data_IF_293771405342
#
_entry.id   IF_293771405342
#
_cell.length_a   1.000
_cell.length_b   1.000
_cell.length_c   1.000
_cell.angle_alpha   90.00
_cell.angle_beta   90.00
_cell.angle_gamma   90.00
#
_symmetry.space_group_name_H-M   'P 1'
#
loop_
_entity.id
_entity.type
_entity.pdbx_description
1 polymer ?
#
# COMPACT_ATOMS: atom_id res chain seq x y z
N UNK A 1 -11.98 -0.52 26.46
CA UNK A 1 -10.47 -1.12 26.55
C UNK A 1 -10.56 -1.95 25.45
N UNK A 2 -9.54 -1.77 24.28
CA UNK A 2 -9.20 -2.22 23.87
C UNK A 2 -7.55 -2.68 24.31
N UNK A 3 -7.26 -4.30 24.02
CA UNK A 3 -6.24 -5.16 24.85
C UNK A 3 -4.94 -4.49 24.57
N UNK A 4 -4.33 -4.25 24.84
CA UNK A 4 -2.63 -3.64 24.64
C UNK A 4 -1.91 -4.69 23.67
N UNK A 5 -2.24 -4.93 22.57
CA UNK A 5 -0.86 -5.59 21.80
C UNK A 5 0.24 -5.02 22.24
N UNK A 6 1.07 -6.64 22.75
CA UNK A 6 2.18 -7.15 23.45
C UNK A 6 2.86 -7.78 22.39
N UNK A 7 3.92 -6.64 21.48
CA UNK A 7 4.94 -7.77 20.73
C UNK A 7 6.26 -7.96 21.51
N UNK A 8 6.94 -9.17 20.82
CA UNK A 8 8.02 -9.81 21.72
C UNK A 8 8.95 -10.52 20.48
N UNK A 9 10.19 -10.10 20.29
CA UNK A 9 11.21 -10.84 19.63
C UNK A 9 11.69 -12.23 20.19
N UNK A 10 11.60 -12.67 19.51
CA UNK A 10 12.54 -14.23 19.46
C UNK A 10 13.85 -14.03 19.15
N UNK A 11 14.41 -13.97 20.63
CA UNK A 11 16.10 -14.30 20.12
C UNK A 11 16.27 -15.43 20.35
N UNK A 12 15.90 -16.61 20.41
CA UNK A 12 16.25 -17.92 19.67
C UNK A 12 15.21 -18.25 18.96
N UNK A 13 15.68 -19.39 17.87
CA UNK A 13 14.69 -20.64 17.32
C UNK A 13 13.73 -21.23 18.55
N UNK A 14 13.03 -21.21 18.19
CA UNK A 14 12.09 -22.27 18.50
C UNK A 14 10.90 -22.81 17.82
N UNK A 15 10.40 -24.28 17.98
CA UNK A 15 9.56 -25.36 17.31
C UNK A 15 8.70 -25.66 18.33
N UNK A 16 7.36 -24.84 17.85
CA UNK A 16 6.31 -24.98 18.29
C UNK A 16 5.38 -26.78 18.18
N UNK A 17 5.37 -27.36 18.86
CA UNK A 17 4.27 -28.60 18.43
C UNK A 17 2.87 -28.30 18.94
N UNK A 18 1.93 -28.38 17.63
CA UNK A 18 0.72 -29.05 17.96
C UNK A 18 0.34 -29.65 18.31
N UNK A 19 -1.25 -30.40 18.84
CA UNK A 19 -1.23 -31.48 19.47
C UNK A 19 -1.70 -32.60 18.14
N UNK A 20 -2.02 -32.30 17.11
CA UNK A 20 -2.47 -32.90 15.93
C UNK A 20 -0.72 -33.64 15.02
N UNK A 21 0.05 -33.34 15.32
CA UNK A 21 1.42 -33.26 14.66
C UNK A 21 1.93 -32.44 13.55
N UNK A 22 0.79 -31.46 13.66
CA UNK A 22 1.74 -29.88 12.67
C UNK A 22 2.23 -29.03 13.73
N UNK A 23 3.11 -28.77 13.34
CA UNK A 23 4.19 -27.99 14.04
C UNK A 23 4.62 -26.34 13.34
N UNK A 24 4.71 -25.50 13.95
CA UNK A 24 5.34 -23.94 13.47
C UNK A 24 6.60 -23.38 14.03
N UNK A 25 7.55 -23.11 13.57
CA UNK A 25 8.45 -22.49 14.56
C UNK A 25 8.78 -20.91 14.29
N UNK A 26 8.87 -20.20 15.24
CA UNK A 26 9.46 -18.80 15.63
C UNK A 26 11.11 -19.08 15.42
N UNK A 27 11.75 -18.38 14.47
CA UNK A 27 13.29 -17.83 13.92
C UNK A 27 13.75 -16.68 14.85
N UNK A 28 14.96 -17.02 15.23
CA UNK A 28 15.56 -15.60 16.00
C UNK A 28 15.36 -14.32 15.44
N UNK A 29 14.87 -13.37 15.57
CA UNK A 29 14.40 -12.11 15.00
C UNK A 29 13.01 -11.91 15.05
N UNK A 30 12.47 -13.29 14.52
CA UNK A 30 10.98 -12.82 14.99
C UNK A 30 10.04 -12.30 15.77
N UNK A 31 8.84 -11.71 15.40
CA UNK A 31 8.13 -10.81 16.00
C UNK A 31 6.95 -11.37 16.17
N UNK A 32 6.57 -11.70 17.38
CA UNK A 32 5.11 -12.16 17.89
C UNK A 32 4.56 -11.39 18.31
N UNK A 33 2.65 -11.83 18.12
CA UNK A 33 2.25 -11.16 18.79
C UNK A 33 1.86 -11.61 20.04
N UNK A 34 1.80 -11.34 21.37
CA UNK A 34 1.67 -12.34 23.09
C UNK A 34 -0.09 -11.87 22.94
N UNK A 35 -0.93 -12.98 23.04
CA UNK A 35 -2.04 -12.91 23.33
C UNK A 35 -2.29 -13.07 24.79
N UNK A 36 -1.67 -14.26 25.34
CA UNK A 36 -1.77 -14.47 26.51
C UNK A 36 -0.25 -14.96 27.25
N UNK A 37 -0.08 -14.43 28.59
CA UNK A 37 1.19 -14.30 29.46
C UNK A 37 0.89 -15.18 30.79
N UNK A 38 1.39 -16.76 30.05
CA UNK A 38 1.40 -17.99 31.32
C UNK A 38 2.69 -17.57 32.02
N UNK A 39 2.41 -18.28 33.12
CA UNK A 39 4.03 -18.23 33.91
C UNK A 39 5.41 -18.73 33.53
N UNK A 40 5.33 -19.73 32.66
CA UNK A 40 6.63 -20.26 32.00
C UNK A 40 6.40 -20.09 30.31
N UNK A 41 5.51 -19.89 29.73
CA UNK A 41 5.23 -19.83 28.42
C UNK A 41 3.94 -18.25 28.32
N UNK A 42 4.57 -17.78 26.96
CA UNK A 42 3.22 -17.02 26.34
C UNK A 42 2.96 -17.81 25.19
N UNK A 43 1.44 -17.72 25.29
CA UNK A 43 0.66 -17.94 23.89
C UNK A 43 0.81 -16.71 23.08
N UNK A 44 1.44 -17.10 21.60
CA UNK A 44 1.80 -16.15 20.78
C UNK A 44 0.97 -16.48 19.82
N UNK A 45 0.48 -15.54 18.76
CA UNK A 45 0.07 -15.44 17.18
C UNK A 45 1.51 -15.33 16.68
N UNK A 46 1.41 -15.66 15.18
CA UNK A 46 2.20 -15.50 14.44
C UNK A 46 1.94 -16.14 13.04
N UNK A 47 1.47 -15.50 12.20
CA UNK A 47 0.82 -15.85 10.58
C UNK A 47 -0.14 -16.69 10.51
N UNK A 48 -1.15 -15.96 11.17
CA UNK A 48 -2.44 -16.96 11.49
C UNK A 48 -2.42 -17.92 12.81
N UNK A 49 -1.09 -18.46 12.88
CA UNK A 49 -1.01 -19.53 13.86
C UNK A 49 -0.80 -18.92 15.46
N UNK A 50 -1.23 -19.70 16.11
CA UNK A 50 -1.26 -19.70 17.42
C UNK A 50 -0.28 -20.58 18.05
N UNK A 51 0.39 -20.28 19.39
CA UNK A 51 1.63 -21.35 19.63
C UNK A 51 1.63 -20.86 21.18
N UNK A 52 2.28 -22.20 22.19
CA UNK A 52 2.99 -21.50 23.62
C UNK A 52 4.65 -21.55 23.43
N UNK A 53 5.04 -20.20 23.41
CA UNK A 53 6.77 -20.09 23.60
C UNK A 53 6.54 -19.89 24.78
N UNK A 54 8.42 -20.50 25.09
CA UNK A 54 8.66 -20.37 27.04
C UNK A 54 9.73 -18.85 26.48
N UNK A 55 8.45 -17.92 27.65
CA UNK A 55 9.19 -17.10 27.64
C UNK A 55 10.35 -16.58 27.74
N UNK A 56 11.57 -17.11 28.42
CA UNK A 56 12.81 -17.27 27.90
C UNK A 56 13.22 -17.34 26.61
N UNK A 57 12.15 -17.27 26.01
CA UNK A 57 12.71 -17.38 24.28
C UNK A 57 12.70 -16.27 23.50
N UNK A 58 11.46 -15.03 24.78
CA UNK A 58 11.34 -13.77 23.85
C UNK A 58 11.23 -12.92 24.96
N UNK A 59 12.06 -11.65 24.14
CA UNK A 59 12.40 -10.32 24.64
C UNK A 59 11.18 -9.33 24.12
N UNK A 60 10.74 -8.76 25.76
CA UNK A 60 9.72 -7.93 25.10
C UNK A 60 10.29 -6.84 24.37
N UNK A 61 9.79 -6.41 23.50
CA UNK A 61 9.65 -5.08 22.63
C UNK A 61 9.08 -3.97 23.17
N UNK A 62 9.07 -3.35 24.08
CA UNK A 62 8.28 -2.15 24.83
C UNK A 62 7.96 -1.06 23.81
N UNK A 63 6.57 -0.58 23.39
CA UNK A 63 5.88 -0.06 22.36
C UNK A 63 6.37 1.68 22.70
N UNK A 64 6.63 1.68 24.35
CA UNK A 64 7.38 2.99 24.81
C UNK A 64 8.81 3.42 24.18
N UNK A 65 9.51 2.30 23.94
CA UNK A 65 11.07 2.72 24.05
C UNK A 65 11.31 2.66 22.57
N UNK A 66 10.16 2.67 21.26
CA UNK A 66 10.19 3.04 20.01
C UNK A 66 9.14 4.11 20.36
N UNK A 67 8.45 4.29 21.21
CA UNK A 67 7.58 6.03 21.51
C UNK A 67 8.52 6.77 21.58
N UNK A 68 9.34 6.20 22.81
CA UNK A 68 10.38 7.87 23.06
C UNK A 68 11.46 7.61 22.24
N UNK A 69 11.88 6.66 21.69
CA UNK A 69 13.14 7.38 20.75
C UNK A 69 12.70 7.90 19.28
N UNK A 70 11.54 7.60 18.71
CA UNK A 70 10.52 8.19 17.86
C UNK A 70 10.34 10.17 18.07
N UNK A 71 9.97 9.84 19.53
CA UNK A 71 9.75 11.31 19.65
C UNK A 71 10.83 12.12 20.20
N UNK A 72 12.04 11.23 20.38
CA UNK A 72 13.30 12.13 20.74
C UNK A 72 14.48 12.76 20.08
N UNK A 73 14.92 12.22 18.68
CA UNK A 73 15.61 13.18 18.07
C UNK A 73 15.91 12.73 16.80
N UNK A 74 15.34 14.09 16.09
CA UNK A 74 15.82 14.09 14.56
C UNK A 74 17.18 13.75 13.58
N UNK A 75 17.52 13.06 14.66
CA UNK A 75 19.09 12.23 14.51
C UNK A 75 19.62 11.32 14.29
N UNK A 76 18.25 10.07 14.59
CA UNK A 76 17.89 8.68 14.78
C UNK A 76 17.57 7.81 13.47
N UNK A 77 17.75 8.50 12.41
CA UNK A 77 17.20 8.16 11.40
C UNK A 77 16.80 6.96 10.00
N UNK A 78 18.05 5.95 10.39
CA UNK A 78 18.47 5.06 9.71
C UNK A 78 18.26 3.40 10.46
N UNK A 79 18.70 3.38 11.37
CA UNK A 79 18.81 2.15 12.30
C UNK A 79 17.45 1.58 12.88
N UNK A 80 16.17 2.79 13.02
CA UNK A 80 15.01 2.78 13.18
C UNK A 80 14.22 2.14 11.93
N UNK A 81 14.74 2.76 10.93
CA UNK A 81 14.09 3.05 9.14
C UNK A 81 14.00 1.40 9.32
N UNK A 82 15.70 0.75 8.96
CA UNK A 82 15.98 -1.16 9.40
C UNK A 82 14.93 -1.68 10.00
N UNK A 83 14.71 -1.12 11.35
CA UNK A 83 14.02 -2.33 12.04
C UNK A 83 12.03 -1.82 11.61
N UNK A 84 11.76 -0.87 11.41
CA UNK A 84 10.57 -0.72 10.68
C UNK A 84 10.31 -1.94 9.91
N UNK A 85 11.05 -1.46 8.65
CA UNK A 85 11.61 -2.14 7.37
C UNK A 85 11.80 -3.77 7.67
N UNK A 86 12.42 -4.25 8.68
CA UNK A 86 12.38 -5.74 9.13
C UNK A 86 11.20 -5.93 9.54
N UNK A 87 10.52 -5.43 10.67
CA UNK A 87 9.36 -5.58 10.79
C UNK A 87 8.21 -6.25 9.96
N UNK A 88 8.36 -5.09 8.86
CA UNK A 88 7.16 -5.20 7.92
C UNK A 88 7.51 -6.10 6.67
N UNK A 89 9.32 -6.32 6.99
CA UNK A 89 9.46 -7.43 5.77
C UNK A 89 9.27 -8.92 6.47
N UNK A 90 9.55 -8.97 7.14
CA UNK A 90 9.40 -10.55 8.12
C UNK A 90 7.88 -11.15 8.72
N UNK A 91 7.01 -9.83 8.61
CA UNK A 91 6.02 -10.49 9.09
C UNK A 91 5.26 -9.31 8.84
N UNK A 92 4.94 -8.91 7.67
CA UNK A 92 3.88 -7.75 6.98
C UNK A 92 2.43 -7.91 7.02
N UNK A 93 1.59 -8.61 7.82
CA UNK A 93 0.28 -9.22 7.93
C UNK A 93 -0.16 -7.76 8.47
N UNK A 94 -1.43 -7.77 8.26
CA UNK A 94 -2.21 -6.42 8.57
C UNK A 94 -2.15 -6.53 10.16
N UNK A 95 -2.16 -7.07 10.89
CA UNK A 95 -1.71 -6.60 12.40
C UNK A 95 -0.60 -5.73 12.98
N UNK A 96 0.65 -5.96 12.37
CA UNK A 96 1.88 -5.59 12.23
C UNK A 96 2.10 -3.99 11.57
N UNK A 97 1.02 -3.71 10.51
CA UNK A 97 1.02 -2.75 10.00
C UNK A 97 -0.16 -2.06 10.53
N UNK A 98 -1.14 -2.00 11.12
CA UNK A 98 -2.22 -2.07 11.74
C UNK A 98 -1.59 -1.22 13.70
N UNK A 99 -0.78 -1.92 14.13
CA UNK A 99 0.24 -1.60 15.44
C UNK A 99 1.38 -0.37 14.81
N UNK A 100 1.97 0.00 13.31
CA UNK A 100 2.51 0.99 12.61
C UNK A 100 1.93 1.73 12.94
N UNK A 101 0.73 2.30 12.65
CA UNK A 101 -0.16 3.22 12.41
C UNK A 101 -0.63 3.73 13.42
N UNK A 102 -1.13 2.26 15.11
CA UNK A 102 -1.53 2.93 16.01
C UNK A 102 -1.04 3.86 16.21
N UNK A 103 0.72 3.21 16.87
CA UNK A 103 1.66 4.12 17.66
C UNK A 103 2.21 5.33 16.99
N UNK A 104 1.60 5.77 16.34
CA UNK A 104 2.39 7.19 15.59
C UNK A 104 3.07 7.00 15.03
N UNK A 105 3.67 5.64 13.89
CA UNK A 105 4.65 6.11 13.26
C UNK A 105 4.89 6.41 11.89
N UNK A 106 3.51 6.33 11.51
CA UNK A 106 3.42 6.57 10.57
C UNK A 106 3.11 8.08 10.01
N UNK A 107 2.13 8.58 11.28
CA UNK A 107 2.29 10.23 11.20
C UNK A 107 3.42 11.12 11.49
N UNK A 108 3.89 10.05 12.17
CA UNK A 108 6.10 10.42 11.95
C UNK A 108 6.74 10.85 10.61
N UNK A 109 7.03 9.75 10.07
CA UNK A 109 7.10 9.12 8.59
C UNK A 109 6.92 10.61 7.92
N UNK A 110 5.68 10.66 7.64
CA UNK A 110 4.71 11.15 6.93
C UNK A 110 4.88 12.91 6.82
N UNK A 111 5.44 13.30 8.69
CA UNK A 111 5.79 14.49 8.81
C UNK A 111 7.58 14.74 8.26
N UNK A 112 7.79 13.63 8.72
CA UNK A 112 9.60 13.83 8.34
C UNK A 112 9.58 13.59 7.04
N UNK A 113 9.41 13.11 5.70
CA UNK A 113 8.82 13.41 4.17
C UNK A 113 8.71 14.57 4.03
N UNK A 114 7.42 15.19 4.52
CA UNK A 114 7.56 16.41 4.03
C UNK A 114 7.75 17.50 4.15
N UNK A 115 8.92 17.58 5.64
CA UNK A 115 9.93 18.43 6.13
C UNK A 115 11.31 18.17 5.68
N UNK A 116 11.57 17.19 4.75
CA UNK A 116 12.74 16.89 4.04
C UNK A 116 12.25 16.48 2.87
N UNK A 117 11.28 17.08 2.12
CA UNK A 117 10.93 16.74 0.73
C UNK A 117 12.47 16.47 -0.35
N UNK A 118 13.46 17.65 -0.22
CA UNK A 118 14.22 17.81 -0.89
C UNK A 118 15.60 16.53 -0.84
N UNK A 119 15.40 15.74 0.48
CA UNK A 119 16.52 15.03 0.61
C UNK A 119 15.46 13.53 0.82
N UNK A 120 14.72 13.42 0.96
CA UNK A 120 14.22 12.14 1.03
C UNK A 120 14.89 11.45 0.19
N UNK A 121 15.02 10.00 0.99
CA UNK A 121 15.63 8.79 0.46
C UNK A 121 14.61 7.44 0.04
N UNK A 122 15.24 6.45 -1.30
CA UNK A 122 13.94 5.49 -1.40
C UNK A 122 13.73 4.58 0.15
N UNK A 123 14.41 4.53 1.18
CA UNK A 123 13.99 3.95 2.09
C UNK A 123 12.78 4.49 2.98
N UNK A 124 12.44 6.26 2.80
CA UNK A 124 11.82 6.59 3.82
C UNK A 124 10.24 6.12 2.64
N UNK A 125 10.44 5.69 1.79
CA UNK A 125 9.17 5.73 0.24
C UNK A 125 8.81 4.20 0.47
N UNK A 126 9.81 3.35 1.03
CA UNK A 126 9.66 1.78 0.63
C UNK A 126 8.86 1.81 1.98
N UNK A 127 9.14 2.15 3.71
CA UNK A 127 7.97 1.60 4.10
C UNK A 127 6.73 2.36 3.51
N UNK A 128 6.32 3.61 3.36
CA UNK A 128 5.00 3.65 2.58
C UNK A 128 4.98 2.68 1.88
N UNK A 129 5.34 2.37 0.89
CA UNK A 129 4.62 1.56 0.04
C UNK A 129 4.58 0.33 0.58
N UNK A 130 4.82 -0.06 1.80
CA UNK A 130 5.02 -2.09 2.26
C UNK A 130 3.76 -1.49 3.30
N UNK A 131 3.25 -0.39 3.45
CA UNK A 131 2.21 -0.20 4.19
C UNK A 131 0.88 -0.54 3.81
N UNK A 132 1.14 -0.05 2.38
CA UNK A 132 0.39 -0.33 1.28
C UNK A 132 0.13 -1.74 0.59
N UNK A 133 1.15 -2.23 0.52
CA UNK A 133 0.92 -3.40 -0.47
C UNK A 133 0.34 -4.61 0.52
N UNK A 134 -0.55 -5.26 -0.43
CA UNK A 134 -1.32 -6.32 0.47
C UNK A 134 -2.27 -5.81 1.70
N UNK A 135 -2.89 -5.06 1.59
CA UNK A 135 -3.24 -3.92 2.85
C UNK A 135 -4.70 -4.50 2.70
N UNK A 136 -5.18 -5.17 4.36
CA UNK A 136 -6.79 -4.97 4.31
C UNK A 136 -7.26 -3.63 4.16
N UNK A 137 -8.67 -3.24 4.12
CA UNK A 137 -9.60 -2.38 3.81
C UNK A 137 -9.18 -1.38 5.09
N UNK A 138 -9.27 -2.47 6.04
CA UNK A 138 -9.43 -1.40 7.42
C UNK A 138 -7.66 -1.21 7.45
N UNK A 139 -6.40 -1.32 6.92
CA UNK A 139 -5.12 -1.08 7.57
C UNK A 139 -4.99 0.62 6.41
N UNK A 140 -6.09 0.45 5.34
CA UNK A 140 -5.95 1.26 3.96
C UNK A 140 -6.94 2.53 4.80
N UNK A 141 -7.66 2.09 5.29
CA UNK A 141 -8.71 3.31 5.59
C UNK A 141 -7.84 4.46 7.16
N UNK A 142 -7.26 3.46 7.47
CA UNK A 142 -6.21 4.31 8.38
C UNK A 142 -5.15 4.93 8.78
N UNK A 143 -4.54 4.68 7.06
CA UNK A 143 -3.78 5.42 6.03
C UNK A 143 -4.21 6.46 5.49
N UNK A 144 -5.59 6.71 5.41
CA UNK A 144 -6.13 7.80 4.93
C UNK A 144 -6.31 8.85 5.59
N UNK A 145 -7.32 8.24 6.95
CA UNK A 145 -6.82 9.16 8.29
C UNK A 145 -5.80 9.80 8.68
N UNK A 146 -4.16 9.31 7.98
CA UNK A 146 -3.06 9.86 7.90
C UNK A 146 -3.13 10.83 7.28
N UNK A 147 -3.82 10.81 6.14
CA UNK A 147 -3.44 12.01 4.95
C UNK A 147 -2.38 11.74 4.80
N UNK A 148 -1.93 9.99 3.92
CA UNK A 148 -0.99 9.59 3.10
C UNK A 148 -1.06 10.15 1.46
N UNK A 149 -2.38 10.05 1.06
CA UNK A 149 -2.48 10.96 -0.24
C UNK A 149 -1.54 11.86 -0.32
N UNK A 150 -1.63 13.00 0.36
CA UNK A 150 -0.99 13.94 0.73
C UNK A 150 0.45 14.61 0.16
N UNK A 151 1.20 13.43 1.26
CA UNK A 151 2.37 13.12 0.83
C UNK A 151 2.52 12.38 -0.26
N UNK A 152 2.00 11.36 -0.69
CA UNK A 152 2.40 10.59 -1.62
C UNK A 152 2.41 11.74 -3.69
N UNK A 153 0.94 12.59 -3.38
CA UNK A 153 1.12 13.09 -4.42
C UNK A 153 1.94 14.37 -4.59
N UNK A 154 2.93 14.45 -3.35
CA UNK A 154 3.85 15.61 -3.79
C UNK A 154 5.13 14.78 -4.28
N UNK A 155 5.11 13.67 -3.53
CA UNK A 155 6.51 12.96 -3.89
C UNK A 155 6.59 12.38 -5.52
N UNK A 156 5.30 12.34 -5.85
CA UNK A 156 5.45 12.35 -7.65
C UNK A 156 6.09 13.29 -8.22
N UNK A 157 6.23 14.35 -7.95
CA UNK A 157 6.92 15.56 -8.33
C UNK A 157 8.59 15.22 -8.57
N UNK A 158 8.74 14.71 -7.81
CA UNK A 158 10.44 14.08 -7.39
C UNK A 158 10.76 14.22 -8.66
N UNK A 159 12.36 13.67 -8.86
CA UNK A 159 13.20 13.73 -9.96
C UNK A 159 14.02 12.43 -10.09
N UNK A 160 14.08 11.39 -8.63
CA UNK A 160 14.32 10.09 -8.02
C UNK A 160 13.36 9.33 -8.46
N UNK A 161 13.70 8.36 -9.59
CA UNK A 161 12.67 7.37 -10.61
C UNK A 161 12.87 6.46 -9.17
N UNK A 162 13.24 5.92 -8.25
CA UNK A 162 12.80 4.92 -7.55
C UNK A 162 11.68 5.25 -6.46
N UNK A 163 12.13 6.86 -5.59
CA UNK A 163 11.42 7.29 -5.29
C UNK A 163 9.77 7.60 -5.70
N UNK A 164 9.55 8.14 -6.91
CA UNK A 164 8.47 8.06 -7.77
C UNK A 164 7.81 6.89 -7.93
N UNK A 165 8.38 5.64 -8.12
CA UNK A 165 7.97 4.67 -8.69
C UNK A 165 7.08 3.86 -7.64
N UNK A 166 8.30 4.43 -6.12
CA UNK A 166 7.36 3.77 -4.77
C UNK A 166 6.24 4.26 -4.82
N UNK A 167 5.86 5.38 -5.10
CA UNK A 167 5.07 6.29 -4.45
C UNK A 167 4.12 5.94 -5.31
N UNK A 168 4.31 5.84 -6.66
CA UNK A 168 2.90 5.26 -7.98
C UNK A 168 2.31 4.35 -7.14
N UNK A 169 3.32 3.23 -6.80
CA UNK A 169 2.53 2.19 -7.03
C UNK A 169 2.00 1.95 -5.38
N UNK A 170 1.99 2.94 -4.06
CA UNK A 170 2.01 3.23 -3.22
C UNK A 170 0.08 3.42 -3.43
N UNK A 171 0.35 4.81 -4.27
CA UNK A 171 -1.14 5.15 -4.65
C UNK A 171 -2.07 4.19 -5.40
N UNK A 172 -1.24 3.67 -6.41
CA UNK A 172 -2.31 2.24 -7.26
C UNK A 172 -2.51 1.12 -6.38
N UNK A 173 -2.06 0.58 -5.10
CA UNK A 173 -2.44 0.03 -3.98
C UNK A 173 -3.46 0.53 -2.84
N UNK A 174 -3.63 1.54 -2.54
CA UNK A 174 -4.51 2.11 -2.38
C UNK A 174 -5.74 2.40 -2.88
N UNK A 175 -5.91 2.70 -4.29
CA UNK A 175 -7.00 2.39 -5.07
C UNK A 175 -7.21 1.15 -5.69
N UNK A 176 -6.65 0.74 -5.75
CA UNK A 176 -6.84 -1.15 -6.37
C UNK A 176 -7.67 -1.45 -5.23
N UNK A 177 -7.32 -1.80 -4.00
CA UNK A 177 -7.72 -2.04 -2.25
C UNK A 177 -9.43 -2.03 -2.51
N UNK A 178 -9.50 -0.78 -2.61
CA UNK A 178 -10.74 -0.15 -2.65
C UNK A 178 -11.92 -0.13 -3.68
N UNK A 179 -11.21 -0.69 -5.19
CA UNK A 179 -12.06 -1.61 -5.79
C UNK A 179 -12.63 -3.01 -5.26
N UNK A 180 -11.54 -3.70 -4.86
CA UNK A 180 -11.72 -4.82 -4.86
C UNK A 180 -13.35 -5.23 -3.32
N UNK A 181 -13.59 -4.01 -3.09
CA UNK A 181 -14.51 -4.45 -1.76
C UNK A 181 -15.73 -3.77 -2.43
N UNK A 182 -15.73 -3.04 -3.52
CA UNK A 182 -16.98 -2.28 -4.01
C UNK A 182 -17.74 -3.45 -4.73
N UNK A 183 -19.12 -3.62 -5.01
CA UNK A 183 -19.81 -4.88 -5.33
C UNK A 183 -19.59 -3.95 -6.80
N UNK A 184 -18.82 -4.95 -7.60
CA UNK A 184 -18.31 -4.96 -9.00
C UNK A 184 -19.42 -4.95 -9.92
N UNK A 185 -20.63 -5.64 -9.14
CA UNK A 185 -21.87 -5.65 -10.15
C UNK A 185 -22.59 -4.07 -10.30
N UNK A 186 -22.44 -2.91 -9.38
CA UNK A 186 -23.23 -1.75 -9.18
C UNK A 186 -22.10 -1.08 -10.28
N UNK A 187 -22.62 -0.05 -10.77
CA UNK A 187 -21.97 0.83 -11.92
C UNK A 187 -21.44 2.23 -10.80
N UNK A 188 -21.36 1.92 -9.58
CA UNK A 188 -20.98 2.74 -8.91
C UNK A 188 -19.43 3.38 -9.10
N UNK A 189 -19.71 4.94 -9.05
CA UNK A 189 -18.07 5.73 -9.07
C UNK A 189 -17.27 5.28 -7.68
N UNK A 190 -15.71 5.27 -8.09
CA UNK A 190 -14.55 5.03 -7.16
C UNK A 190 -14.79 5.72 -5.65
N UNK A 191 -14.90 5.46 -4.45
CA UNK A 191 -15.14 5.82 -3.18
C UNK A 191 -13.87 7.06 -3.22
N UNK A 192 -13.05 7.20 -3.59
CA UNK A 192 -11.91 7.71 -2.95
C UNK A 192 -11.68 9.18 -4.29
N UNK A 193 -12.63 9.07 -5.06
CA UNK A 193 -12.72 10.17 -5.90
C UNK A 193 -12.50 11.43 -5.80
N UNK A 194 -13.70 11.81 -4.67
CA UNK A 194 -13.63 13.18 -4.15
C UNK A 194 -12.26 13.26 -3.05
N UNK A 195 -11.92 12.81 -2.70
CA UNK A 195 -10.47 12.65 -1.54
C UNK A 195 -9.32 12.89 -2.61
N UNK A 196 -9.25 12.03 -3.59
CA UNK A 196 -8.05 12.49 -4.42
C UNK A 196 -8.25 13.54 -5.71
N UNK A 197 -9.60 13.60 -6.07
CA UNK A 197 -9.79 15.05 -6.65
C UNK A 197 -9.39 16.48 -5.50
N UNK A 198 -10.23 16.22 -4.37
CA UNK A 198 -9.74 17.26 -3.45
C UNK A 198 -8.32 17.87 -3.13
N UNK A 199 -7.25 16.70 -3.42
CA UNK A 199 -5.90 16.73 -2.92
C UNK A 199 -4.93 17.53 -4.55
N UNK A 200 -5.57 17.46 -5.60
CA UNK A 200 -4.84 17.62 -6.80
C UNK A 200 -4.46 16.64 -7.36
N UNK A 201 -4.51 15.20 -6.85
CA UNK A 201 -3.57 13.97 -7.42
C UNK A 201 -3.99 13.22 -8.48
N UNK A 202 -5.23 13.69 -9.12
CA UNK A 202 -5.64 13.65 -10.36
C UNK A 202 -4.92 14.01 -11.35
N UNK A 203 -4.97 15.34 -11.12
CA UNK A 203 -3.70 16.04 -12.22
C UNK A 203 -2.29 15.32 -12.25
N UNK A 204 -1.64 15.28 -10.87
CA UNK A 204 -0.70 14.98 -10.52
C UNK A 204 -0.60 13.22 -11.21
N UNK A 205 -1.13 12.33 -11.10
CA UNK A 205 -1.20 11.13 -11.63
C UNK A 205 -0.77 11.06 -13.19
N UNK A 206 -1.98 12.18 -13.90
CA UNK A 206 -1.97 12.23 -14.88
C UNK A 206 -0.60 13.31 -15.67
N UNK A 207 0.15 14.05 -14.95
CA UNK A 207 1.66 14.74 -14.61
C UNK A 207 2.55 13.57 -15.07
N UNK A 208 2.12 12.53 -13.86
CA UNK A 208 3.44 11.45 -14.03
C UNK A 208 3.08 10.17 -15.45
N UNK A 209 2.05 10.27 -15.60
CA UNK A 209 2.04 9.55 -16.97
C UNK A 209 2.52 10.57 -18.42
N UNK A 210 2.52 11.69 -18.26
CA UNK A 210 3.22 12.42 -19.10
C UNK A 210 4.74 12.92 -19.56
N UNK A 211 5.21 12.32 -17.89
CA UNK A 211 6.54 12.44 -18.03
C UNK A 211 7.10 11.20 -18.78
N UNK A 212 6.61 10.41 -18.98
CA UNK A 212 6.84 9.18 -19.78
C UNK A 212 8.29 8.71 -19.24
N UNK A 213 8.31 8.32 -18.15
CA UNK A 213 9.49 7.63 -17.18
C UNK A 213 10.22 6.21 -17.41
N UNK A 214 8.98 5.41 -18.15
CA UNK A 214 9.41 4.07 -18.33
C UNK A 214 7.93 3.46 -18.29
N UNK A 215 8.13 2.12 -19.58
CA UNK A 215 6.53 2.01 -19.33
C UNK A 215 5.73 1.60 -18.19
N UNK A 216 6.19 0.88 -17.41
CA UNK A 216 6.04 0.06 -15.67
C UNK A 216 5.12 1.56 -15.02
N UNK A 217 5.62 2.38 -15.42
CA UNK A 217 5.13 3.91 -14.62
C UNK A 217 4.00 4.47 -15.20
N UNK A 218 4.20 4.17 -16.59
CA UNK A 218 3.17 4.84 -17.54
C UNK A 218 1.61 4.08 -17.69
N UNK A 219 1.98 2.70 -17.30
CA UNK A 219 0.64 1.32 -17.07
C UNK A 219 0.19 2.34 -15.75
N UNK A 220 1.26 1.82 -14.47
CA UNK A 220 0.81 2.05 -13.10
C UNK A 220 -0.21 3.69 -13.23
N UNK A 221 0.29 4.53 -13.96
CA UNK A 221 -0.51 6.02 -14.11
C UNK A 221 -1.81 6.10 -14.91
N UNK A 222 -1.66 4.75 -15.78
CA UNK A 222 -3.00 4.85 -16.29
C UNK A 222 -3.76 3.84 -16.10
N UNK A 223 -3.74 2.96 -15.35
CA UNK A 223 -4.35 2.24 -14.34
C UNK A 223 -4.90 2.98 -13.23
N UNK A 224 -3.98 3.63 -12.74
CA UNK A 224 -4.79 5.06 -11.45
C UNK A 224 -5.73 5.61 -12.36
N UNK A 225 -5.73 6.04 -13.07
CA UNK A 225 -6.61 7.11 -13.62
C UNK A 225 -7.68 6.10 -14.06
N UNK A 226 -7.82 4.97 -14.70
CA UNK A 226 -8.75 4.67 -14.96
C UNK A 226 -9.53 3.68 -13.79
N UNK A 227 -9.25 3.42 -12.56
CA UNK A 227 -9.33 3.08 -11.57
C UNK A 227 -10.06 3.97 -10.82
N UNK A 228 -9.62 5.54 -10.31
CA UNK A 228 -10.37 6.62 -10.13
C UNK A 228 -11.60 7.12 -11.08
N UNK A 229 -11.39 6.35 -12.14
CA UNK A 229 -12.52 7.33 -12.76
C UNK A 229 -13.68 6.21 -13.44
N UNK A 230 -13.41 5.21 -12.68
CA UNK A 230 -14.77 4.23 -12.38
C UNK A 230 -16.37 4.44 -12.85
N UNK A 231 -16.95 4.11 -13.91
CA UNK A 231 -18.13 4.94 -13.86
C UNK A 231 -18.38 6.15 -14.15
N UNK A 232 -17.67 7.25 -14.40
CA UNK A 232 -17.02 8.11 -14.15
C UNK A 232 -16.67 9.22 -15.52
N UNK A 233 -17.20 10.48 -16.30
CA UNK A 233 -16.62 10.84 -17.22
C UNK A 233 -15.29 11.49 -16.82
N UNK A 234 -14.27 11.08 -18.07
CA UNK A 234 -12.91 11.67 -17.69
C UNK A 234 -13.12 13.45 -18.62
N UNK A 235 -14.05 14.60 -18.09
CA UNK A 235 -14.84 15.40 -18.19
C UNK A 235 -13.36 16.91 -18.28
N UNK A 236 -13.00 16.73 -17.42
CA UNK A 236 -12.15 17.95 -17.19
C UNK A 236 -10.76 18.27 -18.31
N UNK A 237 -10.59 17.24 -18.95
CA UNK A 237 -9.14 17.32 -19.93
C UNK A 237 -9.79 16.39 -20.80
N UNK A 238 -10.52 16.59 -22.17
CA UNK A 238 -10.21 15.56 -23.47
C UNK A 238 -9.22 14.68 -23.63
N UNK A 239 -7.80 15.80 -23.66
CA UNK A 239 -6.76 14.94 -24.06
C UNK A 239 -6.44 13.69 -23.06
N UNK A 240 -6.88 14.09 -22.04
CA UNK A 240 -6.55 12.93 -21.07
C UNK A 240 -7.17 11.96 -21.17
N UNK A 241 -8.39 11.76 -21.26
CA UNK A 241 -9.17 10.97 -21.85
C UNK A 241 -8.68 9.91 -23.03
N UNK A 242 -8.19 10.82 -24.20
CA UNK A 242 -7.63 10.25 -25.37
C UNK A 242 -6.16 9.55 -25.37
N UNK A 243 -5.32 10.32 -24.28
CA UNK A 243 -4.05 9.80 -24.17
C UNK A 243 -4.38 8.45 -23.42
N UNK A 244 -5.18 8.42 -21.77
CA UNK A 244 -5.07 7.19 -21.30
C UNK A 244 -5.94 6.06 -21.98
N UNK A 245 -6.90 6.30 -22.68
CA UNK A 245 -7.68 4.92 -23.78
C UNK A 245 -6.88 4.21 -25.13
N UNK A 246 -6.19 5.62 -25.69
CA UNK A 246 -5.22 5.15 -26.28
C UNK A 246 -3.90 4.38 -26.07
N UNK A 247 -3.23 4.68 -24.63
CA UNK A 247 -2.35 3.80 -23.84
C UNK A 247 -2.76 2.39 -23.98
N UNK A 248 -3.87 2.38 -23.19
CA UNK A 248 -4.66 1.34 -22.53
C UNK A 248 -4.72 0.02 -23.54
N UNK A 249 -5.75 0.86 -24.86
CA UNK A 249 -5.63 0.19 -26.09
C UNK A 249 -4.71 -0.47 -26.71
N UNK A 250 -3.45 0.30 -26.25
CA UNK A 250 -2.11 -0.71 -27.28
C UNK A 250 -1.41 -1.94 -26.27
N UNK A 251 -1.52 -1.04 -24.66
CA UNK A 251 -1.47 -2.38 -24.21
C UNK A 251 -1.59 -3.83 -24.19
N UNK A 252 -3.26 -3.52 -24.36
CA UNK A 252 -4.21 -4.59 -24.71
C UNK A 252 -4.23 -5.36 -25.53
N UNK A 253 -3.11 -4.58 -27.32
CA UNK A 253 -3.19 -5.18 -28.15
C UNK A 253 -1.72 -5.99 -28.57
N UNK A 254 -1.00 -5.25 -28.06
CA UNK A 254 0.92 -4.85 -28.10
C UNK A 254 1.47 -6.03 -27.10
N UNK A 255 1.06 -5.89 -25.86
CA UNK A 255 2.02 -6.03 -24.52
C UNK A 255 1.66 -7.67 -24.83
N UNK A 256 2.93 -8.30 -24.07
CA UNK A 256 3.52 -9.60 -23.45
C UNK A 256 3.19 -10.03 -22.59
N UNK A 257 2.83 -9.32 -21.41
CA UNK A 257 3.29 -9.74 -20.53
C UNK A 257 1.50 -10.01 -19.98
N UNK A 258 1.08 -11.02 -20.08
CA UNK A 258 -0.87 -11.34 -20.07
C UNK A 258 -1.47 -10.68 -18.39
N UNK A 259 -0.77 -10.37 -17.64
CA UNK A 259 -1.32 -9.64 -16.30
C UNK A 259 -0.83 -8.29 -16.38
N UNK A 260 -0.54 -7.39 -17.23
CA UNK A 260 -0.84 -6.60 -17.86
C UNK A 260 -1.59 -5.71 -18.98
N UNK A 261 -1.87 -7.12 -20.05
CA UNK A 261 -2.83 -6.99 -20.79
C UNK A 261 -4.64 -6.95 -20.07
N UNK A 262 -4.47 -7.88 -19.23
CA UNK A 262 -5.40 -8.28 -17.90
C UNK A 262 -6.14 -6.72 -17.36
N UNK A 263 -5.50 -6.02 -16.66
CA UNK A 263 -5.13 -4.42 -15.81
C UNK A 263 -5.37 -3.92 -17.48
N UNK A 264 -5.30 -3.74 -18.49
CA UNK A 264 -5.94 -3.10 -19.48
C UNK A 264 -7.07 -2.99 -19.70
N UNK A 265 -7.60 -4.20 -20.03
CA UNK A 265 -8.59 -4.99 -20.26
C UNK A 265 -9.44 -4.13 -19.09
N UNK A 266 -9.47 -4.74 -17.64
CA UNK A 266 -9.80 -4.18 -16.63
C UNK A 266 -10.91 -2.77 -16.90
N UNK A 267 -9.49 -1.97 -17.24
CA UNK A 267 -8.82 -0.94 -17.13
C UNK A 267 -10.05 0.00 -18.06
N UNK A 268 -10.17 -0.55 -19.23
CA UNK A 268 -10.87 -0.25 -20.10
C UNK A 268 -12.59 -0.22 -19.46
N UNK A 269 -12.41 -1.47 -19.18
CA UNK A 269 -13.97 -2.10 -18.50
C UNK A 269 -14.58 -0.83 -17.44
N UNK A 270 -13.74 -0.37 -16.64
CA UNK A 270 -13.82 0.78 -15.79
C UNK A 270 -14.54 1.75 -16.35
N UNK A 271 -14.08 2.27 -16.88
CA UNK A 271 -14.20 3.60 -18.26
C UNK A 271 -15.15 3.37 -18.90
N UNK A 272 -15.33 2.29 -19.72
CA UNK A 272 -16.40 1.83 -20.34
C UNK A 272 -18.01 1.69 -19.55
N UNK A 273 -17.99 1.85 -18.08
CA UNK A 273 -19.50 2.08 -17.53
C UNK A 273 -19.88 3.34 -17.70
N UNK A 274 -19.16 4.45 -18.35
CA UNK A 274 -19.54 5.79 -18.53
C UNK A 274 -19.60 5.90 -20.05
N UNK A 275 -20.83 6.49 -20.72
CA UNK A 275 -21.13 6.61 -21.88
C UNK A 275 -19.76 7.38 -22.66
N UNK A 276 -19.09 8.14 -22.57
CA UNK A 276 -18.31 9.22 -23.27
C UNK A 276 -17.77 8.99 -23.30
N UNK A 277 -16.71 8.11 -22.23
CA UNK A 277 -15.87 7.42 -22.18
C UNK A 277 -16.01 6.52 -23.14
N UNK A 278 -16.84 5.35 -22.94
CA UNK A 278 -17.28 4.17 -24.20
C UNK A 278 -17.04 4.56 -25.66
N UNK A 279 -17.91 5.70 -25.84
CA UNK A 279 -17.49 5.99 -27.01
C UNK A 279 -16.39 6.82 -27.88
N UNK A 280 -15.34 6.97 -26.52
CA UNK A 280 -13.78 7.18 -27.01
C UNK A 280 -13.13 5.64 -27.22
N UNK A 281 -13.08 4.84 -26.46
CA UNK A 281 -13.33 3.25 -26.39
C UNK A 281 -13.48 2.73 -27.64
N UNK A 282 -14.88 2.60 -28.00
CA UNK A 282 -15.09 1.82 -29.05
C UNK A 282 -14.68 2.65 -30.77
N UNK A 283 -14.29 3.98 -30.61
CA UNK A 283 -13.63 4.35 -31.84
C UNK A 283 -12.63 3.61 -32.95
N UNK A 284 -12.98 3.56 -34.09
CA UNK A 284 -12.07 3.08 -35.19
C UNK A 284 -12.09 1.31 -35.04
N UNK A 285 -13.10 1.19 -34.50
CA UNK A 285 -14.24 -0.43 -34.53
C UNK A 285 -13.28 -1.12 -33.69
N UNK A 286 -12.58 -0.83 -32.24
CA UNK A 286 -12.44 -1.02 -31.66
C UNK A 286 -13.23 -1.51 -30.18
N UNK A 287 -13.67 -2.89 -30.05
CA UNK A 287 -14.23 -4.10 -29.52
C UNK A 287 -13.87 -4.33 -28.17
N UNK A 288 -14.16 -3.91 -27.23
CA UNK A 288 -14.27 -4.34 -25.84
C UNK A 288 -15.17 -5.68 -25.54
N UNK A 289 -14.69 -6.54 -25.50
CA UNK A 289 -15.48 -8.16 -25.44
C UNK A 289 -15.76 -7.83 -23.95
N UNK A 290 -16.46 -7.38 -23.10
CA UNK A 290 -17.23 -7.33 -21.91
C UNK A 290 -17.84 -8.69 -21.01
#
# INVERSE_FOLDING_TARGET
MLETFEFYEAISDYTIKEGDGQSFSITKGDIVSVIKKELVNFTVEKDGKIGKVPKTKLQLKIVEDLKKQIQGSVQMGLDHYKFIERILLENGNNEIKLFVIECGIVDSLLRLIEKNMENITPENIDILYKLTDQSSENVIQLLLEKNIYTTLFKILDQNNLIIVQLAAYSIFNILFSSYLTTDQSNHSTHPHFDQVSKSGGIIKIYELFCRNLGEDMNNTAAFCISIIYRAREIDQQKQMRQNIIKHLKNILLHDTDEMTKKYAYDSLGYLALNPVNNLEITKDGFVLQL
#
